data_IF_859233102135
#
_entry.id   IF_859233102135
#
_cell.length_a   1.000
_cell.length_b   1.000
_cell.length_c   1.000
_cell.angle_alpha   90.00
_cell.angle_beta   90.00
_cell.angle_gamma   90.00
#
_symmetry.space_group_name_H-M   'P 1'
#
loop_
_entity.id
_entity.type
_entity.pdbx_description
1 polymer ?
#
# COMPACT_ATOMS: atom_id res chain seq x y z
N UNK A 1 32.71 2.30 -36.60
CA UNK A 1 32.71 1.99 -35.87
C UNK A 1 31.06 2.23 -35.05
N UNK A 2 30.15 1.21 -35.45
CA UNK A 2 28.82 1.85 -34.29
C UNK A 2 28.93 1.56 -33.44
N UNK A 3 28.71 2.52 -32.47
CA UNK A 3 28.28 2.89 -30.99
C UNK A 3 26.75 2.66 -31.02
N UNK A 4 26.86 1.22 -30.28
CA UNK A 4 25.22 0.75 -30.13
C UNK A 4 24.92 1.44 -28.81
N UNK A 5 23.08 2.29 -29.09
CA UNK A 5 22.72 2.41 -28.09
C UNK A 5 22.05 1.39 -27.32
N UNK A 6 22.46 1.09 -26.26
CA UNK A 6 21.58 -0.41 -25.63
C UNK A 6 20.50 0.57 -25.14
N UNK A 7 19.52 0.43 -25.53
CA UNK A 7 18.44 0.58 -25.16
C UNK A 7 17.80 0.04 -23.35
N UNK A 8 18.24 0.34 -22.68
CA UNK A 8 17.61 -0.14 -21.28
C UNK A 8 16.26 -0.71 -21.69
N UNK A 9 16.36 -2.12 -20.79
CA UNK A 9 14.54 -2.55 -21.22
C UNK A 9 13.48 -1.41 -20.39
N UNK A 10 12.72 -1.19 -21.46
CA UNK A 10 11.78 -0.43 -21.19
C UNK A 10 10.97 -0.38 -19.89
N UNK A 11 10.94 0.10 -19.00
CA UNK A 11 10.33 -0.19 -17.92
C UNK A 11 8.37 0.62 -18.21
N UNK A 12 7.90 -0.52 -18.19
CA UNK A 12 6.32 -0.39 -18.47
C UNK A 12 5.32 0.38 -17.21
N UNK A 13 5.61 0.38 -16.22
CA UNK A 13 5.69 1.21 -15.17
C UNK A 13 6.02 2.86 -15.55
N UNK A 14 7.16 2.93 -16.20
CA UNK A 14 7.50 4.54 -16.35
C UNK A 14 6.94 4.96 -17.91
N UNK A 15 6.32 4.30 -18.60
CA UNK A 15 5.45 4.43 -19.92
C UNK A 15 4.55 4.78 -19.99
N UNK A 16 3.89 6.21 -21.05
CA UNK A 16 1.98 6.39 -21.01
C UNK A 16 1.77 4.85 -21.71
N UNK A 17 0.55 4.20 -21.25
CA UNK A 17 -0.07 3.22 -21.45
C UNK A 17 -1.24 3.35 -22.81
N UNK A 18 -1.06 2.97 -23.48
CA UNK A 18 -2.09 2.58 -24.63
C UNK A 18 -3.08 1.59 -24.70
N UNK A 19 -3.47 1.22 -23.63
CA UNK A 19 -4.43 0.13 -23.11
C UNK A 19 -5.90 0.69 -22.89
N UNK A 20 -6.96 0.05 -23.05
CA UNK A 20 -8.10 0.88 -23.50
C UNK A 20 -8.22 1.56 -21.94
N UNK A 21 -8.84 2.66 -22.02
CA UNK A 21 -8.85 3.55 -20.58
C UNK A 21 -7.39 3.58 -19.72
N UNK A 22 -6.28 3.38 -20.33
CA UNK A 22 -4.88 3.40 -19.65
C UNK A 22 -4.93 2.82 -18.84
N UNK A 23 -5.34 1.05 -18.91
CA UNK A 23 -5.45 0.18 -17.79
C UNK A 23 -3.60 -0.40 -17.78
N UNK A 24 -3.50 -0.71 -16.30
CA UNK A 24 -2.25 -1.14 -16.04
C UNK A 24 -1.97 -2.16 -17.02
N UNK A 25 -1.10 -2.54 -18.04
CA UNK A 25 -0.69 -3.67 -18.69
C UNK A 25 0.08 -4.60 -17.73
N UNK A 26 -0.70 -5.73 -17.22
CA UNK A 26 -0.43 -6.43 -16.10
C UNK A 26 0.75 -7.62 -16.66
N UNK A 27 0.60 -8.15 -17.96
CA UNK A 27 1.05 -8.91 -18.67
C UNK A 27 2.58 -8.79 -18.70
N UNK A 28 3.01 -7.15 -19.01
CA UNK A 28 4.43 -6.94 -18.74
C UNK A 28 4.69 -6.47 -17.63
N UNK A 29 4.20 -6.32 -16.56
CA UNK A 29 4.84 -5.74 -15.28
C UNK A 29 5.08 -6.60 -14.59
N UNK A 30 6.25 -6.95 -14.13
CA UNK A 30 6.83 -7.72 -13.11
C UNK A 30 7.71 -7.07 -12.18
N UNK A 31 7.68 -8.04 -11.10
CA UNK A 31 8.49 -7.30 -9.42
C UNK A 31 9.63 -6.50 -9.73
N UNK A 32 10.62 -7.16 -10.51
CA UNK A 32 11.41 -6.16 -10.88
C UNK A 32 11.49 -4.60 -11.33
N UNK A 33 10.20 -4.77 -12.10
CA UNK A 33 10.41 -2.86 -12.66
C UNK A 33 9.74 -1.90 -11.30
N UNK A 34 9.21 -2.82 -9.77
CA UNK A 34 8.36 -2.09 -8.81
C UNK A 34 9.94 -0.56 -8.31
N UNK A 35 11.00 -1.59 -7.65
CA UNK A 35 12.09 -0.52 -7.44
C UNK A 35 12.43 0.78 -8.10
N UNK A 36 12.89 0.10 -9.48
CA UNK A 36 13.84 1.29 -9.82
C UNK A 36 12.43 2.44 -11.11
N UNK A 37 10.76 1.79 -10.86
CA UNK A 37 10.27 2.93 -11.42
C UNK A 37 9.33 3.72 -9.90
N UNK A 38 9.69 3.08 -8.48
CA UNK A 38 9.09 4.28 -7.54
C UNK A 38 10.45 5.05 -6.90
N UNK A 39 11.36 4.85 -7.71
CA UNK A 39 13.03 5.86 -7.08
C UNK A 39 13.02 6.57 -8.30
N UNK A 40 12.33 6.63 -9.51
CA UNK A 40 12.89 7.59 -10.45
C UNK A 40 11.11 8.41 -10.84
N UNK A 41 10.03 7.92 -10.20
CA UNK A 41 8.78 8.41 -9.96
C UNK A 41 9.07 9.06 -8.82
N UNK A 42 9.56 9.10 -7.56
CA UNK A 42 10.01 10.19 -6.61
C UNK A 42 10.92 11.25 -6.93
N UNK A 43 11.86 10.60 -7.98
CA UNK A 43 12.48 11.90 -8.54
C UNK A 43 11.98 12.91 -9.43
N UNK A 44 11.02 12.08 -10.01
CA UNK A 44 10.73 12.86 -11.26
C UNK A 44 9.55 13.84 -9.97
N UNK A 45 8.75 13.95 -8.90
CA UNK A 45 7.41 14.57 -8.58
C UNK A 45 8.35 15.49 -7.35
N UNK A 46 10.04 14.65 -7.18
CA UNK A 46 10.45 16.55 -6.88
C UNK A 46 10.82 17.17 -7.46
N UNK A 47 11.54 17.18 -8.78
CA UNK A 47 11.50 17.92 -9.75
C UNK A 47 10.52 18.69 -10.04
N UNK A 48 9.09 18.29 -9.94
CA UNK A 48 8.02 18.94 -10.08
C UNK A 48 7.91 19.78 -8.92
N UNK A 49 7.63 19.27 -7.61
CA UNK A 49 7.72 20.40 -6.64
C UNK A 49 8.75 21.28 -6.22
N UNK A 50 9.76 21.17 -6.79
CA UNK A 50 11.02 21.96 -7.23
C UNK A 50 10.67 23.21 -7.91
N UNK A 51 9.90 22.92 -9.06
CA UNK A 51 9.71 23.86 -10.33
C UNK A 51 8.90 24.91 -9.33
N UNK A 52 7.37 23.85 -8.76
CA UNK A 52 7.05 24.58 -7.90
C UNK A 52 7.37 26.11 -6.95
N UNK A 53 8.02 25.35 -6.06
CA UNK A 53 8.97 26.60 -5.01
C UNK A 53 9.59 27.58 -5.52
N UNK A 54 10.29 26.78 -6.54
CA UNK A 54 11.16 28.00 -7.17
C UNK A 54 10.77 28.62 -8.41
N UNK A 55 9.15 29.03 -8.60
CA UNK A 55 8.70 29.79 -9.26
C UNK A 55 8.50 31.54 -9.27
N UNK A 56 9.53 32.22 -9.93
CA UNK A 56 9.68 33.54 -9.65
C UNK A 56 8.45 34.39 -9.72
N UNK A 57 7.21 34.10 -10.01
CA UNK A 57 6.08 34.84 -9.72
C UNK A 57 5.02 34.71 -8.38
N UNK A 58 4.40 35.41 -7.96
CA UNK A 58 3.99 35.21 -6.88
C UNK A 58 3.13 34.08 -6.82
N UNK A 59 2.72 33.49 -5.60
CA UNK A 59 1.81 32.23 -5.85
C UNK A 59 0.39 32.50 -5.81
N UNK A 60 -0.03 31.61 -7.48
CA UNK A 60 -1.25 31.74 -7.44
C UNK A 60 -1.92 30.27 -7.29
N UNK A 61 -3.47 29.96 -7.28
CA UNK A 61 -4.21 28.94 -7.34
C UNK A 61 -3.57 28.00 -8.33
N UNK A 62 -3.07 28.62 -9.89
CA UNK A 62 -2.66 27.73 -11.18
C UNK A 62 -1.19 27.28 -10.87
N UNK A 63 -0.32 28.64 -10.36
CA UNK A 63 0.93 27.81 -10.23
C UNK A 63 1.63 27.38 -9.00
N UNK A 64 0.77 26.63 -8.11
CA UNK A 64 1.23 26.07 -6.86
C UNK A 64 -0.01 25.13 -6.21
N UNK A 65 -1.16 25.46 -6.38
CA UNK A 65 -2.08 24.47 -6.05
C UNK A 65 -2.77 23.69 -7.16
N UNK A 66 -2.79 23.76 -8.12
CA UNK A 66 -3.23 22.92 -9.47
C UNK A 66 -1.77 22.28 -9.99
N UNK A 67 -0.66 22.83 -9.90
CA UNK A 67 0.47 22.44 -10.15
C UNK A 67 0.79 21.58 -9.07
N UNK A 68 0.78 21.32 -8.07
CA UNK A 68 1.05 20.32 -6.81
C UNK A 68 -0.75 19.27 -7.09
N UNK A 69 -1.11 19.57 -7.42
CA UNK A 69 -2.64 18.64 -7.96
C UNK A 69 -2.19 18.01 -8.86
N UNK A 70 -1.16 17.98 -9.91
CA UNK A 70 -0.71 17.27 -10.90
C UNK A 70 0.84 16.81 -10.72
N UNK A 71 0.99 17.10 -9.53
CA UNK A 71 2.74 16.65 -9.39
C UNK A 71 2.39 15.11 -8.95
N UNK A 72 3.37 13.87 -9.14
CA UNK A 72 3.08 12.84 -8.31
C UNK A 72 2.55 11.95 -9.46
N UNK A 73 1.95 12.19 -10.62
CA UNK A 73 1.21 11.57 -11.75
C UNK A 73 1.61 10.10 -11.56
N UNK A 74 3.15 9.85 -12.07
CA UNK A 74 4.03 8.88 -12.18
C UNK A 74 4.37 8.49 -11.22
N UNK A 75 3.90 9.01 -9.57
CA UNK A 75 4.51 7.75 -8.61
C UNK A 75 3.18 7.55 -8.05
N UNK A 76 2.08 8.09 -8.29
CA UNK A 76 1.01 7.79 -8.12
C UNK A 76 0.31 6.76 -9.05
N UNK A 77 0.70 6.27 -9.93
CA UNK A 77 0.32 5.37 -10.66
C UNK A 77 1.15 4.16 -10.75
N UNK A 78 2.63 3.66 -10.20
CA UNK A 78 3.21 2.79 -9.87
C UNK A 78 3.01 2.59 -8.77
N UNK A 79 2.22 3.28 -7.51
CA UNK A 79 1.83 3.26 -6.44
C UNK A 79 0.25 2.41 -6.48
N UNK A 80 -0.27 2.67 -7.19
CA UNK A 80 -1.61 2.01 -7.30
C UNK A 80 -1.36 0.55 -7.91
N UNK A 81 -1.04 0.32 -8.99
CA UNK A 81 -0.41 -1.20 -9.24
C UNK A 81 0.09 -1.69 -8.42
N UNK A 82 1.25 -0.99 -8.04
CA UNK A 82 2.01 -1.89 -6.29
C UNK A 82 0.82 -2.18 -5.52
N UNK A 83 0.30 -1.29 -5.09
CA UNK A 83 -0.66 -1.38 -3.80
C UNK A 83 -1.82 -2.29 -4.22
N UNK A 84 -2.68 -2.90 -5.45
CA UNK A 84 -3.19 -3.63 -6.27
C UNK A 84 -2.49 -4.80 -6.01
N UNK A 85 -1.20 -5.17 -6.82
CA UNK A 85 -0.69 -6.80 -6.70
C UNK A 85 -0.51 -7.39 -5.04
N UNK A 86 -0.40 -5.97 -4.05
CA UNK A 86 0.46 -6.32 -2.72
C UNK A 86 -0.66 -6.30 -2.03
N UNK A 87 -1.47 -6.39 -2.31
CA UNK A 87 -2.76 -6.29 -1.70
C UNK A 87 -3.42 -7.39 -2.30
N UNK A 88 -4.01 -8.40 -3.44
CA UNK A 88 -4.74 -8.82 -3.82
C UNK A 88 -3.70 -10.36 -3.90
N UNK A 89 -2.58 -10.21 -4.62
CA UNK A 89 -1.76 -11.01 -5.22
C UNK A 89 -0.05 -10.84 -4.63
N UNK A 90 -0.19 -10.75 -3.61
CA UNK A 90 1.24 -10.31 -3.14
C UNK A 90 2.34 -11.84 -3.06
N UNK A 91 3.42 -11.52 -3.20
CA UNK A 91 4.68 -12.60 -3.12
C UNK A 91 6.03 -11.96 -2.34
N UNK A 92 6.75 -12.94 -2.28
CA UNK A 92 7.97 -12.50 -0.98
C UNK A 92 8.84 -11.63 -1.78
N UNK A 93 8.94 -11.14 -2.90
CA UNK A 93 9.59 -9.92 -3.72
C UNK A 93 8.84 -8.83 -3.37
N UNK A 94 7.36 -8.95 -3.95
CA UNK A 94 6.80 -7.73 -3.25
C UNK A 94 6.84 -7.25 -2.00
N UNK A 95 7.04 -8.19 -1.34
CA UNK A 95 6.57 -7.97 0.32
C UNK A 95 8.24 -7.47 1.10
N UNK A 96 9.04 -7.69 0.19
CA UNK A 96 10.97 -7.13 0.39
C UNK A 96 10.79 -5.88 -0.55
N UNK A 97 10.26 -5.46 -1.58
CA UNK A 97 9.96 -4.17 -1.98
C UNK A 97 8.98 -3.31 -1.15
N UNK A 98 7.81 -4.25 -0.72
CA UNK A 98 7.14 -3.16 0.12
C UNK A 98 7.91 -2.51 1.67
N UNK A 99 9.10 -3.53 2.10
CA UNK A 99 9.87 -3.40 3.38
C UNK A 99 10.84 -2.07 3.01
N UNK A 100 11.55 -2.20 1.31
CA UNK A 100 12.32 -0.92 1.18
C UNK A 100 11.99 0.27 0.71
N UNK A 101 10.27 -0.01 -0.06
CA UNK A 101 9.90 1.28 -0.55
C UNK A 101 9.34 1.97 0.54
N UNK A 102 8.55 1.45 2.03
CA UNK A 102 7.52 2.08 2.65
C UNK A 102 8.71 2.94 3.39
N UNK A 103 9.59 3.41 4.07
CA UNK A 103 10.50 4.14 4.49
C UNK A 103 11.12 5.38 3.58
N UNK A 104 11.18 4.87 2.18
CA UNK A 104 11.65 6.20 1.19
C UNK A 104 10.60 6.96 0.80
N UNK A 105 9.29 6.14 0.84
CA UNK A 105 7.66 6.97 -0.07
C UNK A 105 7.89 8.25 1.24
N UNK A 106 8.12 7.35 2.92
CA UNK A 106 7.58 8.24 4.05
C UNK A 106 8.41 9.49 3.53
N UNK A 107 9.37 9.38 3.72
CA UNK A 107 10.34 10.80 3.70
C UNK A 107 10.38 11.31 2.67
N UNK A 108 10.05 10.76 1.15
CA UNK A 108 9.63 11.22 0.31
C UNK A 108 8.45 12.55 0.44
N UNK A 109 7.41 11.92 1.02
CA UNK A 109 5.96 12.17 1.41
C UNK A 109 6.51 13.11 2.95
N UNK A 110 7.22 13.26 3.70
CA UNK A 110 7.52 14.12 4.77
C UNK A 110 8.33 15.93 4.02
N UNK A 111 9.55 15.59 2.81
CA UNK A 111 10.26 16.18 1.99
C UNK A 111 9.11 17.45 1.47
N UNK A 112 8.02 16.55 1.16
CA UNK A 112 7.08 17.87 0.67
C UNK A 112 6.49 18.08 1.58
N UNK A 113 5.82 17.33 2.34
CA UNK A 113 4.73 18.26 2.97
C UNK A 113 5.22 19.06 4.17
N UNK A 114 6.54 18.55 4.73
CA UNK A 114 7.08 19.37 5.61
C UNK A 114 7.98 20.99 4.84
N UNK A 115 8.26 21.23 3.73
CA UNK A 115 9.12 21.95 3.14
C UNK A 115 8.24 23.30 3.22
N UNK A 116 8.87 24.43 3.79
CA UNK A 116 8.57 25.68 4.58
C UNK A 116 8.27 26.64 3.71
N UNK A 117 8.92 26.57 2.23
CA UNK A 117 9.09 27.22 1.35
C UNK A 117 7.72 27.21 0.69
N UNK A 118 7.35 25.72 0.23
CA UNK A 118 6.24 25.36 -0.36
C UNK A 118 5.17 25.48 0.37
N UNK A 119 4.70 25.37 1.54
CA UNK A 119 3.98 25.34 2.36
C UNK A 119 3.60 27.16 2.86
N UNK A 120 4.81 27.99 2.48
CA UNK A 120 4.38 29.22 3.05
C UNK A 120 3.52 30.30 1.16
N UNK A 121 3.93 29.27 0.14
CA UNK A 121 3.05 29.24 -1.18
C UNK A 121 1.51 29.26 -0.62
N UNK A 122 1.30 28.16 -0.32
CA UNK A 122 -0.34 27.15 -0.24
C UNK A 122 -0.59 28.39 0.75
N UNK A 123 -0.24 28.64 1.74
CA UNK A 123 -0.61 29.34 2.74
C UNK A 123 -0.73 30.85 2.71
N UNK A 124 0.09 31.47 1.48
CA UNK A 124 -0.51 32.78 1.20
C UNK A 124 -1.39 33.06 0.47
N UNK A 125 -1.72 31.60 -0.72
CA UNK A 125 -2.91 31.78 -1.30
C UNK A 125 -4.52 31.90 -0.53
N UNK A 126 -4.20 30.67 0.63
CA UNK A 126 -5.09 30.41 1.72
C UNK A 126 -5.50 31.64 2.25
N UNK A 127 -4.56 32.60 2.61
CA UNK A 127 -5.24 33.97 3.12
C UNK A 127 -5.63 35.34 2.45
N UNK A 128 -5.34 34.38 1.43
CA UNK A 128 -6.23 35.43 0.53
C UNK A 128 -7.78 34.91 -0.31
N UNK A 129 -7.72 33.32 0.45
CA UNK A 129 -8.99 32.67 -0.36
C UNK A 129 -10.53 33.33 -1.42
N UNK A 130 -10.64 34.23 0.10
CA UNK A 130 -11.85 35.31 0.00
C UNK A 130 -12.19 36.09 -1.14
N UNK A 131 -10.85 36.64 -1.82
CA UNK A 131 -10.65 37.40 -2.66
C UNK A 131 -10.13 37.18 -4.10
N UNK A 132 -9.62 35.56 -4.11
CA UNK A 132 -9.52 35.17 -5.81
C UNK A 132 -10.53 34.87 -6.23
N UNK A 133 -11.91 34.96 -5.77
CA UNK A 133 -13.27 34.52 -6.73
C UNK A 133 -13.17 32.88 -7.62
N UNK A 134 -12.61 31.75 -6.50
CA UNK A 134 -12.14 30.39 -6.97
C UNK A 134 -13.69 29.72 -6.99
N UNK A 135 -13.72 29.16 -7.76
CA UNK A 135 -15.27 27.90 -7.67
C UNK A 135 -15.05 27.18 -6.26
N UNK A 136 -16.39 26.54 -6.04
CA UNK A 136 -16.48 26.15 -5.10
C UNK A 136 -15.38 24.98 -5.05
N UNK A 137 -14.72 23.90 -5.81
CA UNK A 137 -14.18 22.88 -5.81
C UNK A 137 -12.79 23.31 -5.71
N UNK A 138 -12.16 24.25 -6.62
CA UNK A 138 -11.13 25.25 -6.14
C UNK A 138 -10.88 25.64 -4.63
N UNK A 139 -11.72 26.18 -4.23
CA UNK A 139 -11.81 26.41 -2.79
C UNK A 139 -11.82 25.08 -1.79
N UNK A 140 -12.69 24.14 -2.02
CA UNK A 140 -12.69 22.83 -1.27
C UNK A 140 -10.59 22.05 -1.74
N UNK A 141 -9.95 22.38 -2.32
CA UNK A 141 -8.87 21.98 -3.22
C UNK A 141 -8.08 22.69 -2.37
N UNK A 142 -7.96 24.00 -2.43
CA UNK A 142 -7.19 24.57 -1.31
C UNK A 142 -7.04 24.39 -0.18
N UNK A 143 -8.62 24.28 0.51
CA UNK A 143 -8.53 24.35 1.89
C UNK A 143 -8.15 22.86 2.39
N UNK A 144 -8.47 21.37 1.30
CA UNK A 144 -7.68 20.47 1.56
C UNK A 144 -6.30 20.32 1.70
N UNK A 145 -5.40 21.29 0.66
CA UNK A 145 -3.83 21.31 0.84
C UNK A 145 -3.50 22.46 1.93
N UNK A 146 -4.05 22.96 2.12
CA UNK A 146 -3.56 23.93 3.62
C UNK A 146 -3.58 23.15 5.01
N UNK A 147 -4.71 22.43 5.04
CA UNK A 147 -5.28 22.03 6.11
C UNK A 147 -3.93 20.06 6.06
N UNK A 148 -3.94 19.62 5.29
CA UNK A 148 -3.03 18.79 5.12
C UNK A 148 -1.79 19.10 5.70
N UNK A 149 -0.72 19.93 4.30
CA UNK A 149 0.35 20.92 4.98
C UNK A 149 0.10 20.99 6.49
N UNK A 150 -0.56 21.72 7.47
CA UNK A 150 -0.99 21.68 8.90
C UNK A 150 -0.89 20.40 9.45
N UNK A 151 -1.67 19.36 8.80
CA UNK A 151 -1.79 17.89 9.95
C UNK A 151 -0.40 17.14 9.77
N UNK A 152 0.04 17.52 8.68
CA UNK A 152 1.32 16.59 8.34
C UNK A 152 2.32 17.70 9.13
N UNK A 153 2.33 18.68 10.17
CA UNK A 153 3.38 19.51 10.67
C UNK A 153 3.97 20.29 10.46
N UNK A 154 3.42 21.12 8.98
CA UNK A 154 4.28 22.26 8.15
C UNK A 154 4.34 23.29 9.36
N UNK A 155 3.59 23.60 10.32
CA UNK A 155 3.71 24.73 10.97
C UNK A 155 4.60 24.17 12.50
N UNK A 156 5.13 23.21 12.73
CA UNK A 156 5.96 22.45 13.74
C UNK A 156 7.53 23.48 13.74
N UNK A 157 8.35 23.52 14.53
CA UNK A 157 9.90 23.89 14.68
C UNK A 157 10.47 22.61 13.80
N UNK A 158 11.72 23.42 14.01
CA UNK A 158 12.19 22.23 13.39
C UNK A 158 12.68 21.03 13.78
N UNK A 159 12.80 20.74 15.17
CA UNK A 159 13.05 20.04 16.26
C UNK A 159 12.06 19.09 16.52
N UNK A 160 10.66 19.56 16.46
CA UNK A 160 9.84 18.96 16.33
C UNK A 160 8.84 18.06 15.02
N UNK A 161 9.76 18.74 13.91
CA UNK A 161 9.54 18.22 12.33
C UNK A 161 10.35 16.89 12.55
N UNK A 162 11.68 17.72 12.93
CA UNK A 162 12.58 16.07 12.40
C UNK A 162 12.25 14.89 13.70
N UNK A 163 11.57 15.00 14.93
CA UNK A 163 10.46 14.52 15.56
C UNK A 163 9.88 13.39 14.83
N UNK A 164 8.96 14.67 14.03
CA UNK A 164 7.91 14.00 13.44
C UNK A 164 8.62 12.62 12.71
N UNK A 165 9.36 13.50 11.69
CA UNK A 165 10.29 12.78 10.63
C UNK A 165 10.10 11.32 11.24
N UNK A 166 10.99 11.33 12.39
CA UNK A 166 11.33 9.71 12.92
C UNK A 166 10.25 8.82 13.66
N UNK A 167 9.14 9.66 14.03
CA UNK A 167 7.97 8.65 14.22
C UNK A 167 6.88 8.15 12.45
N UNK A 168 7.27 9.01 11.76
CA UNK A 168 6.25 8.53 10.36
C UNK A 168 7.37 7.54 9.65
N UNK A 169 8.44 7.49 9.77
CA UNK A 169 9.66 6.38 9.37
C UNK A 169 9.11 5.28 10.15
N UNK A 170 9.01 5.20 11.53
CA UNK A 170 9.19 4.24 12.85
C UNK A 170 7.77 3.58 12.02
N UNK A 171 6.22 4.32 12.15
CA UNK A 171 5.60 3.91 11.97
C UNK A 171 5.15 3.01 10.48
N UNK A 172 5.69 3.81 9.51
CA UNK A 172 5.72 2.93 7.92
C UNK A 172 6.08 1.86 8.04
N UNK A 173 7.42 1.32 8.83
CA UNK A 173 8.06 0.09 9.29
C UNK A 173 7.22 -1.23 9.92
N UNK A 174 6.65 -0.27 10.71
CA UNK A 174 5.46 -1.18 11.57
C UNK A 174 4.57 -1.16 10.90
N UNK A 175 3.85 -0.62 10.01
CA UNK A 175 2.61 -1.18 9.51
C UNK A 175 3.17 -2.31 8.24
N UNK A 176 3.97 -2.16 7.77
CA UNK A 176 4.56 -3.00 7.09
C UNK A 176 4.80 -4.31 7.44
N UNK A 177 5.43 -4.54 8.72
CA UNK A 177 5.58 -5.75 9.59
C UNK A 177 4.45 -5.98 10.11
N UNK A 178 3.24 -5.24 10.61
CA UNK A 178 2.28 -6.44 11.01
C UNK A 178 1.25 -6.43 10.05
N UNK A 179 1.05 -6.09 8.69
CA UNK A 179 0.34 -6.17 7.46
C UNK A 179 1.42 -8.03 7.48
N UNK A 180 2.11 -7.73 7.08
CA UNK A 180 2.89 -9.33 6.67
C UNK A 180 2.85 -10.64 7.49
N UNK A 181 3.12 -9.80 9.10
CA UNK A 181 2.94 -10.62 10.18
C UNK A 181 1.21 -11.41 10.21
N UNK A 182 0.59 -10.63 10.31
CA UNK A 182 -1.44 -10.98 9.91
C UNK A 182 -1.47 -11.87 8.71
N UNK A 183 -0.88 -11.36 7.85
CA UNK A 183 -0.79 -12.66 6.62
C UNK A 183 -0.38 -13.61 7.00
N UNK A 184 0.91 -14.19 7.40
CA UNK A 184 1.70 -15.40 7.89
C UNK A 184 0.97 -16.26 8.97
N UNK A 185 0.46 -15.53 9.70
CA UNK A 185 -0.72 -15.62 11.09
C UNK A 185 -1.76 -16.54 10.00
N UNK A 186 -2.45 -15.51 9.20
CA UNK A 186 -3.65 -15.81 8.56
C UNK A 186 -3.88 -17.35 7.44
N UNK A 187 -2.21 -17.37 7.02
CA UNK A 187 -1.85 -18.45 6.10
C UNK A 187 -1.55 -19.39 6.94
N UNK A 188 -1.15 -19.73 8.16
CA UNK A 188 -1.06 -20.27 8.78
C UNK A 188 -2.25 -21.89 9.24
N UNK A 189 -2.09 -22.90 9.06
CA UNK A 189 -2.83 -24.23 8.91
C UNK A 189 -3.28 -23.84 10.74
N UNK A 190 -4.71 -24.02 10.15
CA UNK A 190 -5.73 -23.81 11.77
C UNK A 190 -6.14 -25.06 11.48
N UNK A 191 -6.50 -26.03 10.82
CA UNK A 191 -6.75 -27.40 11.41
C UNK A 191 -6.25 -28.59 10.35
N UNK A 192 -5.74 -29.89 10.24
CA UNK A 192 -5.45 -30.87 9.59
C UNK A 192 -6.59 -31.92 10.39
N UNK A 193 -7.34 -32.73 9.30
CA UNK A 193 -8.27 -33.47 9.50
C UNK A 193 -7.54 -34.57 8.53
N UNK A 194 -7.69 -35.99 8.83
CA UNK A 194 -6.98 -37.67 8.54
C UNK A 194 -8.26 -38.48 8.86
N UNK A 195 -9.51 -37.98 9.19
CA UNK A 195 -10.29 -39.13 9.77
C UNK A 195 -11.70 -38.34 9.26
N UNK A 196 -12.70 -39.04 8.46
CA UNK A 196 -13.74 -38.73 7.79
C UNK A 196 -14.68 -38.38 8.97
N UNK A 197 -15.02 -39.48 10.48
CA UNK A 197 -15.89 -38.81 10.93
C UNK A 197 -15.65 -37.45 11.96
N UNK A 198 -14.67 -36.73 11.80
CA UNK A 198 -14.32 -35.41 12.21
C UNK A 198 -15.07 -34.39 11.66
N UNK A 199 -15.72 -35.01 9.82
CA UNK A 199 -16.26 -33.94 9.00
C UNK A 199 -17.58 -33.63 9.50
N UNK A 200 -17.85 -34.67 10.18
CA UNK A 200 -19.78 -34.63 10.47
C UNK A 200 -20.18 -33.49 10.98
N UNK A 201 -21.18 -33.19 10.06
CA UNK A 201 -22.09 -31.75 9.96
C UNK A 201 -21.61 -30.73 9.20
N UNK A 202 -20.64 -31.23 7.97
CA UNK A 202 -20.07 -30.05 7.41
C UNK A 202 -20.80 -30.32 5.57
N UNK A 203 -20.91 -28.91 5.09
CA UNK A 203 -21.36 -28.70 4.31
C UNK A 203 -20.21 -30.13 2.50
N UNK A 204 -20.71 -30.64 2.03
CA UNK A 204 -20.14 -31.32 1.17
C UNK A 204 -18.87 -30.36 0.11
N UNK A 205 -19.67 -29.13 0.06
CA UNK A 205 -18.50 -28.30 -0.56
C UNK A 205 -17.25 -27.37 -0.01
N UNK A 206 -17.63 -27.58 1.47
CA UNK A 206 -16.62 -26.94 2.44
C UNK A 206 -15.62 -28.17 2.57
N UNK A 207 -16.25 -29.22 2.72
CA UNK A 207 -15.21 -30.59 2.93
C UNK A 207 -14.56 -30.87 1.45
N UNK A 208 -15.02 -30.91 -0.29
CA UNK A 208 -14.20 -30.82 -1.26
C UNK A 208 -13.07 -29.53 -0.86
N UNK A 209 -13.60 -28.25 -0.72
CA UNK A 209 -12.62 -27.46 -0.76
C UNK A 209 -11.41 -27.37 0.66
N UNK A 210 -11.88 -28.42 1.32
CA UNK A 210 -10.55 -28.28 2.29
C UNK A 210 -9.93 -29.54 1.85
N UNK A 211 -9.99 -30.62 1.07
CA UNK A 211 -9.45 -31.96 0.20
C UNK A 211 -8.61 -30.90 -1.00
N UNK A 212 -9.37 -29.99 -1.73
CA UNK A 212 -8.10 -29.66 -2.35
C UNK A 212 -6.82 -28.59 -1.44
N UNK A 213 -7.55 -27.83 -1.08
CA UNK A 213 -6.55 -27.34 -0.10
C UNK A 213 -5.44 -28.22 0.34
N UNK A 214 -5.39 -29.32 0.94
CA UNK A 214 -4.83 -30.57 1.46
C UNK A 214 -4.18 -30.76 0.45
N UNK A 215 -4.15 -31.14 -0.84
CA UNK A 215 -3.85 -31.60 -2.01
C UNK A 215 -2.74 -30.92 -2.46
N UNK A 216 -3.09 -29.07 -2.41
CA UNK A 216 -2.70 -27.75 -2.47
C UNK A 216 -1.25 -27.91 -1.89
N UNK A 217 -1.27 -28.22 -0.28
CA UNK A 217 -0.33 -28.32 0.47
C UNK A 217 0.29 -29.47 0.54
N UNK A 218 0.09 -30.55 -0.33
CA UNK A 218 0.83 -32.24 0.01
C UNK A 218 0.96 -32.43 0.86
N UNK A 219 -1.03 -32.82 1.40
CA UNK A 219 -1.21 -33.79 2.19
C UNK A 219 -2.69 -34.54 2.01
N UNK A 220 -2.16 -35.26 0.53
CA UNK A 220 -3.45 -35.81 -0.15
C UNK A 220 -3.75 -36.80 1.11
N UNK A 221 -5.18 -36.95 0.53
CA UNK A 221 -5.92 -38.30 1.71
C UNK A 221 -6.10 -37.66 3.49
N UNK A 222 -5.87 -36.04 3.16
CA UNK A 222 -6.75 -35.06 4.29
C UNK A 222 -7.18 -34.45 4.03
N UNK A 223 -7.74 -33.42 5.24
CA UNK A 223 -8.42 -32.02 4.61
C UNK A 223 -7.86 -31.03 5.53
N UNK A 224 -7.29 -29.45 5.23
CA UNK A 224 -7.07 -28.23 5.98
C UNK A 224 -8.09 -27.36 5.76
N UNK A 225 -8.15 -27.04 7.12
CA UNK A 225 -9.40 -25.70 7.46
C UNK A 225 -8.40 -24.58 7.29
N UNK A 226 -8.50 -23.56 6.44
CA UNK A 226 -7.57 -21.89 7.05
C UNK A 226 -7.75 -21.57 7.61
N UNK A 227 -7.40 -20.27 8.66
CA UNK A 227 -7.93 -19.06 9.02
C UNK A 227 -8.44 -17.95 8.19
N UNK A 228 -8.58 -18.44 6.91
CA UNK A 228 -9.64 -17.18 5.93
C UNK A 228 -10.80 -17.89 6.26
N UNK A 229 -11.71 -16.51 6.14
CA UNK A 229 -12.93 -16.80 6.59
C UNK A 229 -14.00 -17.28 5.37
N UNK A 230 -13.71 -17.78 3.93
CA UNK A 230 -14.06 -18.93 3.52
C UNK A 230 -14.30 -20.33 3.96
N UNK A 231 -13.47 -20.73 4.28
CA UNK A 231 -12.70 -21.96 5.19
C UNK A 231 -13.03 -22.01 6.71
N UNK A 232 -12.71 -20.59 7.72
CA UNK A 232 -12.93 -20.62 8.75
C UNK A 232 -14.62 -20.50 9.31
N UNK A 233 -15.70 -19.71 8.83
CA UNK A 233 -16.50 -19.41 9.07
C UNK A 233 -17.62 -20.63 8.29
N UNK A 234 -17.61 -21.23 7.45
CA UNK A 234 -18.20 -22.37 7.37
C UNK A 234 -17.75 -23.42 8.06
N UNK A 235 -16.95 -23.61 8.75
CA UNK A 235 -15.85 -24.90 9.62
C UNK A 235 -17.03 -24.47 10.88
N UNK A 236 -17.00 -23.50 11.74
CA UNK A 236 -17.43 -23.13 12.75
C UNK A 236 -18.95 -23.35 12.83
N UNK A 237 -19.58 -22.88 11.77
CA UNK A 237 -21.04 -22.52 12.12
C UNK A 237 -21.84 -24.10 11.60
N UNK A 238 -20.94 -25.19 11.20
CA UNK A 238 -21.54 -26.14 10.61
C UNK A 238 -20.92 -27.64 11.14
N UNK A 239 -19.46 -27.54 11.81
CA UNK A 239 -18.87 -28.91 12.45
C UNK A 239 -19.62 -29.31 13.39
N UNK A 240 -20.26 -30.55 13.96
CA UNK A 240 -20.54 -31.05 14.81
C UNK A 240 -19.86 -31.55 16.00
N UNK A 241 -18.07 -31.46 15.73
CA UNK A 241 -16.94 -31.05 16.59
C UNK A 241 -16.66 -30.03 17.28
N UNK A 242 -17.75 -30.10 18.65
CA UNK A 242 -17.14 -29.01 19.22
C UNK A 242 -15.71 -28.74 19.76
N UNK A 243 -15.10 -29.73 20.29
CA UNK A 243 -13.62 -29.77 20.25
C UNK A 243 -12.67 -28.98 19.23
N UNK A 244 -13.38 -29.34 18.14
CA UNK A 244 -12.39 -28.98 16.51
C UNK A 244 -13.00 -27.38 16.34
N UNK A 245 -14.12 -27.10 16.35
CA UNK A 245 -14.81 -25.74 16.85
C UNK A 245 -13.90 -24.89 17.57
N UNK A 246 -13.64 -25.72 18.67
CA UNK A 246 -12.50 -25.06 19.85
C UNK A 246 -10.85 -24.08 19.41
N UNK A 247 -10.53 -25.36 18.53
CA UNK A 247 -9.17 -25.48 18.15
C UNK A 247 -9.04 -24.39 17.00
N UNK A 248 -10.07 -24.61 16.12
CA UNK A 248 -10.26 -23.46 14.97
C UNK A 248 -10.27 -21.85 15.44
N UNK A 249 -11.52 -21.91 16.23
CA UNK A 249 -11.76 -20.30 17.31
C UNK A 249 -10.16 -20.10 17.62
N UNK A 250 -9.75 -20.53 18.59
CA UNK A 250 -8.26 -19.66 19.40
C UNK A 250 -7.84 -20.16 18.91
N UNK A 251 -7.29 -20.80 17.40
CA UNK A 251 -6.02 -19.71 16.19
C UNK A 251 -6.36 -19.05 15.53
N UNK A 252 -7.73 -18.55 15.39
CA UNK A 252 -8.00 -17.39 14.95
C UNK A 252 -8.05 -16.34 15.63
N UNK A 253 -8.54 -16.25 17.14
CA UNK A 253 -8.81 -15.10 17.87
C UNK A 253 -7.34 -14.62 18.30
N UNK A 254 -6.85 -15.84 18.09
CA UNK A 254 -5.19 -15.23 18.92
C UNK A 254 -4.09 -15.55 17.61
N UNK A 255 -4.59 -14.96 16.15
CA UNK A 255 -3.57 -14.24 15.36
C UNK A 255 -2.83 -13.17 16.09
N UNK A 256 -1.39 -13.30 15.95
CA UNK A 256 -0.74 -12.31 16.25
C UNK A 256 -0.55 -12.25 17.71
N UNK A 257 -0.92 -12.92 18.61
CA UNK A 257 -0.81 -12.95 20.13
C UNK A 257 -0.36 -14.42 20.42
N UNK A 258 0.44 -15.19 19.62
CA UNK A 258 0.74 -16.64 19.39
C UNK A 258 2.60 -17.12 20.37
N UNK A 259 3.12 -16.21 21.17
CA UNK A 259 4.58 -16.11 21.41
C UNK A 259 4.94 -16.23 20.15
N UNK A 260 5.08 -16.00 19.05
CA UNK A 260 5.83 -16.18 17.74
C UNK A 260 6.28 -14.97 17.10
N UNK A 261 7.48 -15.68 16.08
CA UNK A 261 8.21 -14.39 15.49
C UNK A 261 7.09 -13.27 14.81
N UNK A 262 5.95 -13.70 14.53
CA UNK A 262 4.98 -12.74 13.72
C UNK A 262 3.82 -12.06 14.78
N UNK A 263 4.05 -12.21 16.39
CA UNK A 263 3.93 -11.01 17.28
C UNK A 263 4.76 -10.20 17.68
#
# INVERSE_FOLDING_TARGET
MTIGCGTQPENPLLQEWDTPFRTPPFDEIKNEHFMPAFLEAMKAEKAEVEAIVNHEEEPTFKNTIEALEKSGELLNRVSRVFGCLNGANTNDELQNISKEVAPLRTKHSDDISLNEKLFARVKQIYEKKESLGLTPEQNTLLENYFLGFVRSGANLNDEDKEKLRNINEELSNLYVKFRQNHLKQTNAIGLVIDKDEYLAGLPDEVVQAAAEMAKARGMEGKWVFTLQKPSFIPFLMNSEKRNLREIVFKAYINRGNNNDEFD
#
